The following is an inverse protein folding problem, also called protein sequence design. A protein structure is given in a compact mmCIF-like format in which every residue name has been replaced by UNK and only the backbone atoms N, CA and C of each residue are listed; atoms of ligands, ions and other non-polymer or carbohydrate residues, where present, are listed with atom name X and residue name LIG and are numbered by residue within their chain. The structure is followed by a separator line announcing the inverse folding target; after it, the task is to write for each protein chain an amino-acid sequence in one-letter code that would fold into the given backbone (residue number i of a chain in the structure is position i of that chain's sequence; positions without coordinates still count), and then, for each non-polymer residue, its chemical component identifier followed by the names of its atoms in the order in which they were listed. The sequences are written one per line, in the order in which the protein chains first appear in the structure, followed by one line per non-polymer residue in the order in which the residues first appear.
data_IF_736257012174
#
_entry.id   IF_736257012174
#
_cell.length_a   1.000
_cell.length_b   1.000
_cell.length_c   1.000
_cell.angle_alpha   90.00
_cell.angle_beta   90.00
_cell.angle_gamma   90.00
#
_symmetry.space_group_name_H-M   'P 1'
#
loop_
_entity.id
_entity.type
_entity.pdbx_description
1 polymer ?
#
# COMPACT_ATOMS: atom_id res chain seq x y z
N UNK A 1 -4.64 19.09 -13.83
CA UNK A 1 -4.17 17.55 -13.21
C UNK A 1 -5.27 17.99 -11.91
N UNK A 2 -5.86 16.82 -11.41
CA UNK A 2 -6.59 17.45 -10.02
C UNK A 2 -6.40 15.72 -9.33
N UNK A 3 -6.55 15.47 -8.15
CA UNK A 3 -5.85 14.62 -7.27
C UNK A 3 -6.65 14.36 -5.71
N UNK A 4 -7.56 13.37 -5.66
CA UNK A 4 -8.53 13.49 -4.25
C UNK A 4 -8.00 12.40 -3.60
N UNK A 5 -7.73 12.63 -2.30
CA UNK A 5 -7.62 11.22 -1.79
C UNK A 5 -8.16 10.78 -0.89
N UNK A 6 -9.16 9.91 -0.75
CA UNK A 6 -10.05 8.85 -0.05
C UNK A 6 -9.16 8.00 1.06
N UNK A 7 -9.79 6.91 1.84
CA UNK A 7 -9.82 6.15 3.10
C UNK A 7 -8.46 4.70 2.51
N UNK A 8 -8.69 5.19 1.33
CA UNK A 8 -8.45 3.47 0.82
C UNK A 8 -7.32 3.96 -0.91
N UNK A 9 -7.09 4.89 -0.95
CA UNK A 9 -6.76 5.35 -2.45
C UNK A 9 -6.82 6.99 -2.78
N UNK A 10 -7.25 7.13 -4.33
CA UNK A 10 -6.71 8.31 -4.68
C UNK A 10 -7.72 8.32 -6.32
N UNK A 11 -8.62 9.67 -6.24
CA UNK A 11 -9.19 9.57 -7.37
C UNK A 11 -8.33 10.59 -8.16
N UNK A 12 -8.09 10.79 -10.02
CA UNK A 12 -7.04 11.35 -10.40
C UNK A 12 -8.41 11.46 -11.27
N UNK A 13 -7.67 13.05 -12.12
CA UNK A 13 -8.31 13.65 -13.70
C UNK A 13 -6.95 14.13 -13.94
N UNK A 14 -7.33 13.91 -15.58
CA UNK A 14 -6.33 14.84 -16.05
C UNK A 14 -6.88 15.51 -17.16
N UNK A 15 -6.79 16.91 -16.99
CA UNK A 15 -7.34 17.53 -18.31
C UNK A 15 -5.94 18.65 -18.73
N UNK A 16 -4.91 18.13 -18.11
CA UNK A 16 -3.63 18.85 -19.00
C UNK A 16 -3.25 19.16 -20.51
N UNK A 17 -4.17 18.50 -21.48
CA UNK A 17 -3.91 18.58 -22.71
C UNK A 17 -2.68 17.75 -23.25
N UNK A 18 -2.44 17.26 -22.04
CA UNK A 18 -1.11 15.94 -22.41
C UNK A 18 -1.12 15.32 -21.71
N UNK A 19 -0.86 13.94 -21.67
CA UNK A 19 -0.30 12.27 -20.52
C UNK A 19 0.92 13.23 -19.50
N UNK A 20 0.26 12.36 -18.35
CA UNK A 20 1.23 13.06 -16.98
C UNK A 20 1.66 11.88 -16.37
N UNK A 21 2.31 11.86 -16.02
CA UNK A 21 3.01 10.87 -14.68
C UNK A 21 2.37 11.66 -13.69
N UNK A 22 1.74 10.54 -12.60
CA UNK A 22 1.47 11.27 -11.58
C UNK A 22 2.92 10.48 -9.98
N UNK A 23 2.84 11.10 -8.84
CA UNK A 23 3.32 10.30 -8.50
C UNK A 23 2.55 10.00 -6.85
N UNK A 24 1.86 8.97 -6.56
CA UNK A 24 1.29 8.82 -5.08
C UNK A 24 2.14 9.00 -3.52
N UNK A 25 1.51 9.08 -2.69
CA UNK A 25 2.21 9.00 -1.19
C UNK A 25 2.49 7.67 -1.47
N UNK A 26 1.70 6.52 -1.29
CA UNK A 26 2.22 5.03 -1.39
C UNK A 26 2.16 4.51 -2.80
N UNK A 27 2.28 3.15 -2.73
CA UNK A 27 2.35 2.32 -3.92
C UNK A 27 0.81 1.91 -4.02
N UNK A 28 0.23 1.42 -5.45
CA UNK A 28 -1.47 2.01 -5.63
C UNK A 28 -1.55 1.10 -6.86
N UNK A 29 -2.43 0.48 -6.55
CA UNK A 29 -3.15 -0.34 -7.94
C UNK A 29 -3.99 0.51 -9.05
N UNK A 30 -3.88 0.89 -10.21
CA UNK A 30 -5.21 1.12 -11.08
C UNK A 30 -6.16 0.31 -11.09
N UNK A 31 -7.38 1.13 -10.78
CA UNK A 31 -8.93 0.07 -11.05
C UNK A 31 -9.18 -0.53 -12.38
N UNK A 32 -9.19 0.58 -13.43
CA UNK A 32 -9.24 0.34 -14.80
C UNK A 32 -8.29 -1.17 -15.00
N UNK A 33 -6.57 -1.18 -15.04
CA UNK A 33 -5.79 -2.25 -14.94
C UNK A 33 -6.18 -3.89 -14.10
N UNK A 34 -7.39 -3.76 -13.20
CA UNK A 34 -7.92 -4.98 -12.92
C UNK A 34 -6.28 -5.56 -12.22
N UNK A 35 -5.61 -5.53 -11.72
CA UNK A 35 -4.45 -6.26 -11.15
C UNK A 35 -3.40 -6.27 -12.14
N UNK A 36 -3.43 -6.18 -13.72
CA UNK A 36 -2.06 -6.37 -14.37
C UNK A 36 -1.06 -5.80 -14.25
N UNK A 37 -0.89 -4.75 -13.35
CA UNK A 37 0.22 -3.89 -13.56
C UNK A 37 0.32 -4.67 -11.69
N UNK A 38 1.52 -4.19 -11.45
CA UNK A 38 2.36 -4.11 -10.11
C UNK A 38 1.67 -2.99 -9.25
N UNK A 39 1.58 -2.74 -8.26
CA UNK A 39 1.47 -1.76 -7.47
C UNK A 39 2.97 -0.64 -7.72
N UNK A 40 2.38 0.49 -7.40
CA UNK A 40 3.14 1.67 -8.21
C UNK A 40 3.44 2.90 -7.52
N UNK A 41 3.88 3.31 -6.97
CA UNK A 41 3.97 4.57 -6.97
C UNK A 41 4.26 5.59 -7.80
N UNK A 42 4.17 5.54 -9.12
CA UNK A 42 4.45 6.48 -10.32
C UNK A 42 3.46 5.86 -11.24
N UNK A 43 2.69 6.49 -11.66
CA UNK A 43 1.05 6.29 -13.08
C UNK A 43 1.45 7.18 -14.26
N UNK A 44 1.14 6.42 -15.20
CA UNK A 44 0.81 7.56 -16.15
C UNK A 44 -0.25 7.56 -16.83
N UNK A 45 -1.20 8.68 -16.50
CA UNK A 45 -2.14 9.25 -16.50
C UNK A 45 -2.39 9.72 -17.99
N UNK A 46 -3.46 9.15 -19.06
CA UNK A 46 -3.84 9.98 -20.34
C UNK A 46 -4.63 11.21 -20.18
N UNK A 47 -4.36 12.04 -21.13
CA UNK A 47 -5.01 13.39 -20.67
C UNK A 47 -6.45 12.93 -21.30
N UNK A 48 -7.55 13.96 -20.77
CA UNK A 48 -9.13 13.80 -21.02
C UNK A 48 -9.37 12.50 -20.12
N UNK A 49 -9.21 12.23 -19.26
CA UNK A 49 -8.86 10.05 -18.63
C UNK A 49 -9.18 10.97 -17.26
N UNK A 50 -9.79 9.80 -16.63
CA UNK A 50 -9.92 9.73 -15.13
C UNK A 50 -9.51 8.40 -14.11
N UNK A 51 -8.55 7.93 -13.36
CA UNK A 51 -8.66 6.93 -12.79
C UNK A 51 -8.91 6.85 -11.08
N UNK A 52 -9.21 5.40 -11.01
CA UNK A 52 -9.08 5.55 -9.18
C UNK A 52 -8.06 4.37 -9.12
N UNK A 53 -6.92 5.15 -8.08
CA UNK A 53 -5.64 4.14 -7.34
C UNK A 53 -6.42 3.72 -6.30
N UNK A 54 -6.29 2.05 -5.84
CA UNK A 54 -6.05 1.72 -4.85
C UNK A 54 -4.97 1.74 -3.92
N UNK A 55 -4.79 1.98 -2.71
CA UNK A 55 -3.39 2.24 -1.83
C UNK A 55 -3.01 1.13 -1.77
N UNK A 56 -2.07 -0.18 -2.24
CA UNK A 56 -1.44 -1.17 -1.85
C UNK A 56 -1.07 -0.99 0.01
N UNK A 57 -2.02 -2.02 0.69
CA UNK A 57 -1.69 -2.28 1.73
C UNK A 57 -0.53 -3.12 2.59
N UNK A 58 0.46 -3.09 2.56
CA UNK A 58 1.49 -4.39 2.90
C UNK A 58 0.89 -5.04 4.78
N UNK A 59 1.10 -6.56 4.27
CA UNK A 59 0.63 -7.24 5.13
C UNK A 59 1.51 -6.99 6.49
N UNK A 60 2.45 -6.51 6.30
CA UNK A 60 3.51 -5.85 7.66
C UNK A 60 2.65 -4.34 8.21
N UNK A 61 2.05 -3.84 7.65
CA UNK A 61 1.15 -2.51 8.37
C UNK A 61 -0.25 -3.48 9.28
N UNK A 62 0.78 -4.14 10.20
CA UNK A 62 0.28 -4.77 11.33
C UNK A 62 -1.48 -4.03 11.76
N UNK A 63 -1.00 -2.51 12.27
CA UNK A 63 -1.56 -1.79 12.90
C UNK A 63 -2.44 -0.76 12.27
N UNK A 64 -2.59 -0.85 10.42
CA UNK A 64 -3.46 -0.42 9.90
C UNK A 64 -3.35 1.35 9.67
N UNK A 65 -2.01 1.76 10.32
CA UNK A 65 -1.37 3.60 10.08
C UNK A 65 -0.93 3.89 8.83
N UNK A 66 -0.71 3.35 7.88
CA UNK A 66 -0.27 3.25 6.46
C UNK A 66 1.10 3.33 6.50
N UNK A 67 2.13 2.99 7.52
CA UNK A 67 3.48 3.43 7.59
C UNK A 67 3.81 1.76 8.18
N UNK A 68 4.51 0.93 8.35
CA UNK A 68 5.73 -0.16 8.32
C UNK A 68 6.69 0.04 8.89
N UNK A 69 6.30 0.28 10.16
CA UNK A 69 7.43 0.96 10.73
C UNK A 69 8.08 0.11 12.36
N UNK A 70 8.30 0.84 13.45
CA UNK A 70 8.73 0.02 14.82
C UNK A 70 7.31 -0.15 15.52
N UNK A 71 6.02 0.51 15.25
CA UNK A 71 4.82 0.31 15.75
C UNK A 71 3.97 -1.33 15.21
N UNK A 72 4.24 -1.32 14.06
CA UNK A 72 4.20 -3.00 13.51
C UNK A 72 4.90 -4.17 14.41
N UNK A 73 6.17 -3.57 14.50
CA UNK A 73 7.13 -4.53 15.30
C UNK A 73 6.50 -4.64 16.57
N UNK A 74 6.19 -3.43 17.17
CA UNK A 74 5.41 -3.62 18.48
C UNK A 74 4.19 -3.91 18.62
N UNK A 75 3.44 -4.26 17.76
CA UNK A 75 2.10 -4.80 17.36
C UNK A 75 2.19 -6.91 17.17
N UNK A 76 3.24 -6.92 16.25
CA UNK A 76 3.51 -8.28 15.98
C UNK A 76 4.15 -8.69 18.05
N UNK A 77 4.98 -8.40 18.50
CA UNK A 77 5.60 -8.27 19.75
C UNK A 77 4.81 -8.80 20.80
N UNK A 78 3.35 -7.59 20.66
CA UNK A 78 2.12 -8.26 21.66
C UNK A 78 1.35 -9.20 21.30
N UNK A 79 1.45 -9.84 20.36
CA UNK A 79 0.92 -10.98 19.51
C UNK A 79 1.63 -12.54 19.53
N UNK A 80 2.55 -12.29 20.18
CA UNK A 80 3.79 -13.45 20.65
C UNK A 80 2.75 -14.91 21.39
N UNK A 81 3.29 -16.09 20.18
CA UNK A 81 2.42 -16.94 20.39
C UNK A 81 0.89 -17.05 20.56
N UNK A 82 0.25 -15.99 19.51
CA UNK A 82 -1.47 -15.54 19.61
C UNK A 82 -1.37 -16.57 17.93
N UNK A 83 -2.40 -16.76 18.00
CA UNK A 83 -2.95 -16.73 16.26
C UNK A 83 -2.98 -15.64 15.51
N UNK A 84 -2.68 -14.04 16.34
CA UNK A 84 -2.72 -13.01 15.00
C UNK A 84 -1.49 -12.06 16.28
N UNK A 85 -1.49 -10.83 15.59
CA UNK A 85 -1.15 -10.68 14.40
C UNK A 85 -0.02 -11.63 13.48
N UNK A 86 -0.37 -12.42 12.47
CA UNK A 86 0.17 -12.89 11.33
C UNK A 86 0.30 -12.65 10.20
N UNK A 87 1.06 -11.82 9.81
CA UNK A 87 1.37 -10.74 8.69
C UNK A 87 2.17 -11.86 7.83
N UNK A 88 2.95 -12.76 8.17
CA UNK A 88 3.42 -13.73 7.06
C UNK A 88 2.62 -14.86 6.74
N UNK A 89 2.13 -15.09 7.29
CA UNK A 89 1.17 -15.95 7.32
C UNK A 89 1.03 -17.77 7.38
N UNK A 90 2.13 -17.92 8.24
CA UNK A 90 2.72 -19.21 8.66
C UNK A 90 1.30 -20.08 9.46
N UNK A 91 0.77 -19.19 10.37
CA UNK A 91 -0.29 -19.92 11.14
C UNK A 91 0.01 -19.72 12.70
N UNK A 92 1.20 -19.18 12.97
CA UNK A 92 1.61 -18.86 14.56
C UNK A 92 2.93 -17.77 14.57
N UNK A 93 2.18 -16.82 15.43
CA UNK A 93 3.18 -15.45 15.42
C UNK A 93 4.30 -15.85 16.70
N UNK A 94 5.41 -15.22 15.82
CA UNK A 94 6.82 -16.03 16.44
C UNK A 94 7.87 -15.07 15.33
N UNK A 95 9.23 -15.67 15.78
CA UNK A 95 10.03 -14.56 15.63
C UNK A 95 10.22 -14.41 13.87
N UNK A 96 9.66 -15.12 13.19
CA UNK A 96 9.49 -14.94 11.58
C UNK A 96 8.81 -13.99 11.19
N UNK A 97 7.40 -13.66 12.08
CA UNK A 97 6.75 -12.29 11.94
C UNK A 97 7.51 -11.33 11.89
N UNK A 98 8.51 -11.44 13.11
CA UNK A 98 9.09 -9.71 13.00
C UNK A 98 9.93 -9.33 12.62
N UNK A 99 10.72 -10.76 11.86
CA UNK A 99 11.71 -10.72 10.60
C UNK A 99 10.72 -10.50 9.47
N UNK A 100 9.72 -10.60 9.21
CA UNK A 100 8.86 -10.24 8.13
C UNK A 100 8.55 -8.95 7.95
N UNK A 101 7.86 -8.14 9.08
CA UNK A 101 7.77 -6.59 8.95
C UNK A 101 9.21 -6.18 8.95
N UNK A 102 9.83 -6.33 9.93
CA UNK A 102 11.69 -5.54 9.60
C UNK A 102 12.15 -5.58 7.80
N UNK A 103 11.69 -6.85 7.39
CA UNK A 103 12.15 -6.65 6.02
C UNK A 103 11.57 -5.67 5.25
N UNK A 104 10.38 -5.39 4.96
CA UNK A 104 9.97 -4.32 4.51
C UNK A 104 10.12 -2.69 5.33
N UNK A 105 10.68 -2.45 6.01
CA UNK A 105 11.29 -0.66 6.04
C UNK A 105 12.38 -0.81 5.28
N UNK A 106 11.87 0.21 4.58
CA UNK A 106 12.68 1.92 3.14
C UNK A 106 11.92 1.12 2.60
N UNK A 107 10.79 0.02 2.52
CA UNK A 107 10.23 -0.39 0.91
C UNK A 107 8.78 1.16 0.55
#
# INVERSE_FOLDING_TARGET
MYIREFDNGWAVYNRSGQAQAITLPSSATSVSDRGSTAASITHLLPDLDGEIYIATRSFADVNDDGRVNVLDLVQVANGFGQSAPDPNGDGAVNILDLVFVAQQFSQ
#
